data_IF_343646380254
#
_entry.id   IF_343646380254
#
_cell.length_a   1.000
_cell.length_b   1.000
_cell.length_c   1.000
_cell.angle_alpha   90.00
_cell.angle_beta   90.00
_cell.angle_gamma   90.00
#
_symmetry.space_group_name_H-M   'P 1'
#
loop_
_entity.id
_entity.type
_entity.pdbx_description
1 polymer ?
#
# COMPACT_ATOMS: atom_id res chain seq x y z
N UNK A 1 27.38 -3.37 -57.75
CA UNK A 1 28.56 -3.25 -57.38
C UNK A 1 28.30 -3.96 -55.48
N UNK A 2 29.60 -4.84 -55.46
CA UNK A 2 29.76 -5.10 -54.05
C UNK A 2 30.42 -4.19 -53.51
N UNK A 3 29.78 -3.40 -51.85
CA UNK A 3 30.51 -2.78 -50.75
C UNK A 3 32.01 -3.78 -50.08
N UNK A 4 32.77 -2.87 -50.14
CA UNK A 4 34.62 -3.22 -50.18
C UNK A 4 34.49 -3.16 -48.51
N UNK A 5 33.70 -3.25 -47.63
CA UNK A 5 33.93 -3.69 -46.29
C UNK A 5 32.90 -4.46 -45.42
N UNK A 6 31.39 -4.69 -46.36
CA UNK A 6 30.46 -5.90 -46.14
C UNK A 6 30.52 -7.12 -46.89
N UNK A 7 31.01 -6.54 -48.01
CA UNK A 7 30.89 -7.71 -49.35
C UNK A 7 29.71 -8.16 -49.43
N UNK A 8 28.80 -7.71 -49.34
CA UNK A 8 27.29 -7.71 -49.97
C UNK A 8 26.69 -6.65 -51.15
N UNK A 9 26.66 -7.65 -51.87
CA UNK A 9 25.99 -6.62 -53.32
C UNK A 9 24.85 -5.30 -52.97
N UNK A 10 25.14 -4.74 -53.38
CA UNK A 10 24.58 -3.01 -53.76
C UNK A 10 23.67 -3.07 -54.70
N UNK A 11 22.47 -2.97 -54.60
CA UNK A 11 21.20 -3.57 -55.98
C UNK A 11 20.79 -2.03 -56.07
N UNK A 12 21.34 -0.93 -55.65
CA UNK A 12 21.01 0.13 -56.30
C UNK A 12 22.13 1.43 -56.15
N UNK A 13 22.08 2.40 -57.47
CA UNK A 13 23.28 3.16 -57.50
C UNK A 13 23.42 4.33 -56.19
N UNK A 14 23.10 3.77 -54.67
CA UNK A 14 23.38 4.34 -53.32
C UNK A 14 24.54 4.90 -53.15
N UNK A 15 24.97 6.54 -53.33
CA UNK A 15 26.31 6.54 -52.39
C UNK A 15 27.36 6.13 -51.33
N UNK A 16 26.41 5.58 -50.75
CA UNK A 16 26.54 4.39 -49.38
C UNK A 16 25.61 2.98 -49.84
N UNK A 17 26.08 2.23 -49.11
CA UNK A 17 25.62 0.66 -48.90
C UNK A 17 24.71 0.69 -48.05
N UNK A 18 23.62 0.36 -48.46
CA UNK A 18 22.22 0.06 -47.63
C UNK A 18 22.16 -0.83 -46.75
N UNK A 19 23.11 -1.60 -46.81
CA UNK A 19 23.40 -2.75 -45.43
C UNK A 19 24.28 -2.29 -44.07
N UNK A 20 25.73 -1.88 -44.42
CA UNK A 20 26.23 -1.10 -43.49
C UNK A 20 26.97 0.06 -43.41
N UNK A 21 25.82 1.05 -44.23
CA UNK A 21 26.01 2.55 -44.31
C UNK A 21 27.58 3.12 -44.98
N UNK A 22 28.89 2.50 -45.22
CA UNK A 22 29.57 3.02 -45.79
C UNK A 22 29.72 3.33 -47.20
N UNK A 23 30.56 4.38 -47.15
CA UNK A 23 30.60 5.20 -48.78
C UNK A 23 31.03 4.16 -50.04
N UNK A 24 30.15 4.23 -51.07
CA UNK A 24 30.54 3.30 -52.17
C UNK A 24 31.69 4.62 -52.78
N UNK A 25 33.04 3.97 -53.35
CA UNK A 25 33.90 5.21 -54.48
C UNK A 25 33.05 4.67 -55.64
N UNK A 26 32.99 5.50 -56.40
CA UNK A 26 32.13 5.67 -57.67
C UNK A 26 33.75 6.11 -58.60
N UNK A 27 34.31 4.66 -59.17
CA UNK A 27 35.20 4.96 -60.06
C UNK A 27 34.62 5.11 -61.51
N UNK A 28 35.10 7.02 -62.27
CA UNK A 28 34.37 7.05 -63.05
C UNK A 28 35.89 7.11 -64.28
N UNK A 29 36.24 6.08 -65.00
CA UNK A 29 36.94 6.18 -66.55
C UNK A 29 36.55 4.86 -67.40
N UNK A 30 35.68 5.79 -68.41
CA UNK A 30 35.85 5.13 -69.83
C UNK A 30 36.92 5.25 -70.80
N UNK A 31 37.43 4.41 -71.31
CA UNK A 31 38.08 4.72 -73.17
C UNK A 31 39.57 4.51 -73.02
N UNK A 32 40.55 3.66 -72.88
CA UNK A 32 41.07 2.93 -74.11
C UNK A 32 42.06 3.77 -74.63
N UNK A 33 42.97 3.22 -74.21
CA UNK A 33 43.74 2.34 -75.26
C UNK A 33 45.39 2.01 -75.06
N UNK A 34 45.94 1.10 -75.49
CA UNK A 34 47.31 0.36 -75.63
C UNK A 34 48.25 0.51 -74.37
N UNK A 35 48.97 -0.08 -74.03
CA UNK A 35 50.09 -0.96 -74.28
C UNK A 35 51.77 -0.24 -73.93
N UNK A 36 52.58 -1.06 -73.04
CA UNK A 36 53.90 -1.10 -72.90
C UNK A 36 54.75 0.16 -71.64
N UNK A 37 54.64 0.09 -70.56
CA UNK A 37 55.91 -0.65 -69.76
C UNK A 37 57.32 0.20 -69.58
N UNK A 38 57.46 0.56 -68.81
CA UNK A 38 59.05 0.54 -67.55
C UNK A 38 59.75 1.53 -67.15
N UNK A 39 59.55 1.86 -66.43
CA UNK A 39 61.05 2.68 -65.05
C UNK A 39 60.94 4.06 -65.27
N UNK A 40 61.36 4.04 -63.79
CA UNK A 40 62.58 4.56 -63.28
C UNK A 40 63.00 6.44 -63.33
N UNK A 41 62.48 6.92 -61.92
CA UNK A 41 63.68 7.85 -61.06
C UNK A 41 63.47 9.05 -61.31
N UNK A 42 63.26 9.98 -59.84
CA UNK A 42 63.76 11.13 -59.23
C UNK A 42 64.31 12.63 -60.35
N UNK A 43 63.62 13.37 -59.38
CA UNK A 43 64.55 14.53 -59.26
C UNK A 43 63.74 15.72 -60.37
N UNK A 44 63.37 16.68 -59.06
CA UNK A 44 63.62 18.45 -59.04
C UNK A 44 63.29 18.81 -60.06
N UNK A 45 62.42 19.94 -59.85
CA UNK A 45 62.75 21.19 -59.22
C UNK A 45 61.21 22.05 -59.26
N UNK A 46 61.78 22.92 -57.95
CA UNK A 46 60.76 24.34 -57.91
C UNK A 46 61.03 25.31 -59.27
N UNK A 47 59.79 25.63 -60.02
CA UNK A 47 59.84 26.99 -59.11
C UNK A 47 58.28 27.72 -59.42
N UNK A 48 57.98 28.62 -58.37
CA UNK A 48 57.43 29.39 -58.60
C UNK A 48 56.34 29.91 -59.86
N UNK A 49 55.20 30.43 -59.50
CA UNK A 49 54.71 31.19 -59.88
C UNK A 49 53.47 32.09 -58.52
N UNK A 50 53.78 33.10 -58.42
CA UNK A 50 52.68 33.99 -58.34
C UNK A 50 51.51 33.55 -57.13
N UNK A 51 52.52 34.63 -55.42
CA UNK A 51 51.57 34.81 -54.42
C UNK A 51 50.48 35.37 -54.89
N UNK A 52 49.08 34.94 -54.64
CA UNK A 52 47.73 35.53 -54.75
C UNK A 52 47.36 35.48 -53.44
N UNK A 53 47.46 36.26 -52.30
CA UNK A 53 46.92 36.48 -50.89
C UNK A 53 45.88 36.88 -51.27
N UNK A 54 44.85 35.87 -51.20
CA UNK A 54 43.54 35.30 -50.96
C UNK A 54 43.19 35.78 -49.19
N UNK A 55 43.54 36.38 -48.66
CA UNK A 55 43.07 36.76 -46.85
C UNK A 55 41.61 36.20 -47.10
N UNK A 56 40.98 35.60 -46.89
CA UNK A 56 39.43 35.24 -46.22
C UNK A 56 39.86 35.63 -44.72
N UNK A 57 39.48 36.94 -44.74
CA UNK A 57 39.19 37.39 -43.46
C UNK A 57 37.88 36.53 -42.94
N UNK A 58 37.85 35.10 -42.31
CA UNK A 58 37.18 34.70 -41.44
C UNK A 58 36.02 35.72 -40.61
N UNK A 59 34.91 36.11 -40.94
CA UNK A 59 34.54 37.26 -40.22
C UNK A 59 34.40 36.95 -38.85
N UNK A 60 35.12 37.16 -37.54
CA UNK A 60 35.33 37.00 -35.92
C UNK A 60 33.50 37.12 -35.70
N UNK A 61 32.74 37.26 -36.05
CA UNK A 61 31.30 37.54 -36.01
C UNK A 61 30.42 36.10 -35.79
N UNK A 62 30.90 35.41 -37.29
CA UNK A 62 30.34 33.85 -37.05
C UNK A 62 30.38 32.73 -35.95
N UNK A 63 32.47 32.98 -35.54
CA UNK A 63 32.53 32.12 -34.63
C UNK A 63 32.11 32.33 -33.51
N UNK A 64 31.86 34.18 -32.72
CA UNK A 64 31.27 34.25 -31.99
C UNK A 64 29.84 34.50 -31.75
N UNK A 65 28.99 34.30 -32.68
CA UNK A 65 27.51 33.27 -32.81
C UNK A 65 27.66 32.18 -32.30
N UNK A 66 27.94 31.43 -32.98
CA UNK A 66 28.48 29.53 -32.61
C UNK A 66 28.89 29.52 -31.09
N UNK A 67 29.69 30.30 -31.03
CA UNK A 67 30.32 29.84 -29.21
C UNK A 67 28.77 30.88 -28.33
N UNK A 68 28.14 31.81 -28.77
CA UNK A 68 26.72 32.29 -27.89
C UNK A 68 25.84 31.55 -27.59
N UNK A 69 25.82 30.38 -29.51
CA UNK A 69 24.79 29.49 -29.52
C UNK A 69 24.95 28.32 -28.33
N UNK A 70 25.88 27.92 -28.23
CA UNK A 70 26.63 26.53 -27.50
C UNK A 70 26.39 26.64 -26.24
N UNK A 71 27.01 28.30 -25.88
CA UNK A 71 27.05 28.80 -24.04
C UNK A 71 25.47 28.46 -23.91
N UNK A 72 24.35 28.95 -24.71
CA UNK A 72 22.99 28.89 -24.55
C UNK A 72 22.61 27.39 -24.07
N UNK A 73 23.22 26.70 -25.27
CA UNK A 73 22.14 25.44 -25.13
C UNK A 73 23.07 24.67 -23.92
N UNK A 74 24.18 24.92 -23.27
CA UNK A 74 24.31 24.43 -22.32
C UNK A 74 23.63 24.90 -20.63
N UNK A 75 23.53 26.56 -21.02
CA UNK A 75 22.63 27.04 -20.20
C UNK A 75 21.24 26.56 -19.79
N UNK A 76 20.42 25.93 -21.10
CA UNK A 76 19.26 25.87 -21.23
C UNK A 76 19.16 24.42 -20.75
N UNK A 77 20.32 23.42 -21.18
CA UNK A 77 20.40 21.95 -20.63
C UNK A 77 20.85 21.97 -19.56
N UNK A 78 21.53 22.66 -18.71
CA UNK A 78 21.13 22.78 -17.03
C UNK A 78 20.48 23.04 -16.41
N UNK A 79 19.90 23.86 -16.78
CA UNK A 79 18.52 24.48 -16.21
C UNK A 79 17.41 23.37 -16.24
N UNK A 80 17.37 23.16 -17.75
CA UNK A 80 16.12 22.24 -17.39
C UNK A 80 16.54 20.70 -17.04
N UNK A 81 17.72 20.45 -16.66
CA UNK A 81 17.68 19.22 -16.26
C UNK A 81 17.94 19.45 -14.55
N UNK A 82 18.26 20.52 -14.13
CA UNK A 82 17.91 20.97 -12.80
C UNK A 82 16.55 21.24 -12.46
N UNK A 83 15.71 21.78 -12.89
CA UNK A 83 14.21 21.79 -13.44
C UNK A 83 13.48 20.71 -13.36
N UNK A 84 13.97 19.22 -14.01
CA UNK A 84 13.13 18.14 -14.31
C UNK A 84 13.49 17.36 -12.63
N UNK A 85 14.86 17.43 -12.55
CA UNK A 85 15.45 16.56 -11.23
C UNK A 85 14.41 17.00 -9.88
N UNK A 86 14.63 18.64 -9.70
CA UNK A 86 13.70 19.40 -8.70
C UNK A 86 12.33 18.87 -8.68
N UNK A 87 11.55 18.78 -9.70
CA UNK A 87 10.20 18.69 -10.24
C UNK A 87 10.40 17.02 -9.75
N UNK A 88 11.01 16.41 -10.18
CA UNK A 88 11.70 15.07 -10.12
C UNK A 88 11.03 14.36 -8.13
N UNK A 89 11.84 15.26 -7.36
CA UNK A 89 12.26 15.38 -6.11
C UNK A 89 11.00 15.52 -5.21
N UNK A 90 9.79 16.58 -6.00
CA UNK A 90 9.17 17.34 -5.25
C UNK A 90 8.02 15.93 -5.36
N UNK A 91 7.87 15.04 -6.19
CA UNK A 91 7.04 14.70 -6.85
C UNK A 91 7.14 13.18 -6.23
N UNK A 92 8.51 12.97 -5.61
CA UNK A 92 8.75 11.93 -4.68
C UNK A 92 8.21 12.53 -3.50
N UNK A 93 8.31 13.35 -2.87
CA UNK A 93 7.98 13.85 -1.22
C UNK A 93 6.41 13.94 -1.58
N UNK A 94 5.70 14.14 -2.57
CA UNK A 94 4.61 13.99 -2.59
C UNK A 94 3.34 12.71 -2.47
N UNK A 95 4.25 11.93 -2.84
CA UNK A 95 4.05 10.86 -3.00
C UNK A 95 4.41 9.75 -2.03
N UNK A 96 5.10 10.19 -1.14
CA UNK A 96 5.70 9.72 0.09
C UNK A 96 4.48 10.45 0.79
N UNK A 97 4.66 11.61 1.10
CA UNK A 97 2.88 12.27 1.96
C UNK A 97 1.49 11.50 2.15
N UNK A 98 0.95 11.17 0.56
CA UNK A 98 0.38 10.63 0.09
C UNK A 98 0.45 9.05 0.83
N UNK A 99 0.93 8.92 0.44
CA UNK A 99 1.15 7.27 1.46
C UNK A 99 0.90 7.21 2.52
N UNK A 100 1.81 8.06 3.09
CA UNK A 100 1.82 8.41 4.78
C UNK A 100 0.62 8.47 5.15
N UNK A 101 -0.22 9.40 4.20
CA UNK A 101 -1.40 9.90 4.98
C UNK A 101 -2.06 8.53 4.41
N UNK A 102 -2.72 8.13 3.19
CA UNK A 102 -3.67 6.79 3.26
C UNK A 102 -3.26 5.97 4.19
N UNK A 103 -2.22 5.31 4.79
CA UNK A 103 -1.95 4.42 5.76
C UNK A 103 -2.41 5.02 7.02
N UNK A 104 -2.44 6.43 7.50
CA UNK A 104 -2.88 6.69 8.73
C UNK A 104 -4.61 6.86 8.57
N UNK A 105 -5.32 6.64 7.47
CA UNK A 105 -6.74 6.89 6.96
C UNK A 105 -7.17 4.99 7.38
N UNK A 106 -6.26 4.37 6.68
CA UNK A 106 -6.56 3.00 6.29
C UNK A 106 -6.41 2.35 8.33
N UNK A 107 -5.50 2.93 8.95
CA UNK A 107 -5.11 2.46 10.56
C UNK A 107 -6.33 3.35 11.48
N UNK A 108 -6.70 4.89 11.21
CA UNK A 108 -7.59 4.96 11.61
C UNK A 108 -9.05 4.01 11.56
N UNK A 109 -9.25 4.02 10.06
CA UNK A 109 -10.65 3.05 10.14
C UNK A 109 -10.38 1.45 10.66
N UNK A 110 -9.77 0.90 10.40
CA UNK A 110 -9.30 -0.28 11.20
C UNK A 110 -9.46 -0.30 12.78
N UNK A 111 -9.33 0.67 13.43
CA UNK A 111 -8.88 0.89 14.64
C UNK A 111 -10.58 1.35 15.41
N UNK A 112 -11.05 1.94 14.26
CA UNK A 112 -12.61 2.14 14.12
C UNK A 112 -13.42 0.83 14.51
N UNK A 113 -13.23 0.05 13.28
CA UNK A 113 -13.91 -1.36 12.95
C UNK A 113 -13.73 -2.18 14.01
N UNK A 114 -12.45 -2.24 14.66
CA UNK A 114 -11.95 -2.78 15.81
C UNK A 114 -13.16 -2.49 16.99
N UNK A 115 -13.53 -0.80 17.55
CA UNK A 115 -14.05 -0.57 18.27
C UNK A 115 -15.43 -1.17 18.14
N UNK A 116 -15.85 -1.06 17.11
CA UNK A 116 -17.49 -1.43 16.59
C UNK A 116 -17.91 -3.19 16.41
N UNK A 117 -16.75 -3.34 16.18
CA UNK A 117 -16.82 -5.03 16.62
C UNK A 117 -16.82 -5.33 18.12
N UNK A 118 -15.93 -5.32 18.80
CA UNK A 118 -16.28 -4.92 19.90
C UNK A 118 -17.16 -4.79 21.07
N UNK A 119 -17.72 -3.74 20.52
CA UNK A 119 -19.16 -2.90 21.07
C UNK A 119 -20.68 -3.74 20.90
N UNK A 120 -20.55 -3.85 19.39
CA UNK A 120 -21.67 -4.94 18.85
C UNK A 120 -21.13 -6.49 19.23
N UNK A 121 -20.19 -7.16 19.26
CA UNK A 121 -20.10 -8.68 20.14
C UNK A 121 -20.41 -8.62 21.54
N UNK A 122 -20.09 -7.25 22.45
CA UNK A 122 -20.46 -7.14 23.41
C UNK A 122 -22.01 -7.56 24.11
N UNK A 123 -22.18 -6.84 22.61
CA UNK A 123 -24.17 -7.09 22.73
C UNK A 123 -24.55 -7.99 22.84
N UNK A 124 -24.23 -9.38 21.96
CA UNK A 124 -24.18 -10.55 21.89
C UNK A 124 -23.51 -11.42 23.10
N UNK A 125 -22.85 -11.09 23.81
CA UNK A 125 -22.23 -11.85 25.00
C UNK A 125 -23.65 -11.35 26.45
N UNK A 126 -23.63 -10.19 26.06
CA UNK A 126 -24.35 -9.82 27.04
C UNK A 126 -25.92 -10.37 26.69
N UNK A 127 -26.61 -10.50 25.79
CA UNK A 127 -28.01 -11.74 25.55
C UNK A 127 -27.40 -13.00 26.20
N UNK A 128 -26.28 -13.45 25.69
CA UNK A 128 -25.85 -15.23 26.15
C UNK A 128 -26.13 -14.90 27.51
N UNK A 129 -25.25 -14.01 28.27
CA UNK A 129 -25.11 -13.73 29.81
C UNK A 129 -26.45 -13.48 30.91
N UNK A 130 -27.10 -12.78 30.06
CA UNK A 130 -28.90 -12.56 30.31
C UNK A 130 -29.35 -14.14 30.17
N UNK A 131 -29.27 -14.78 29.16
CA UNK A 131 -30.50 -15.74 28.89
C UNK A 131 -29.56 -17.06 30.02
N UNK A 132 -28.63 -17.26 30.77
CA UNK A 132 -28.14 -17.91 31.51
C UNK A 132 -28.51 -17.56 33.30
N UNK A 133 -28.67 -15.85 33.44
CA UNK A 133 -28.47 -15.58 34.53
C UNK A 133 -30.52 -15.69 34.63
N UNK A 134 -31.20 -16.17 33.71
CA UNK A 134 -32.80 -15.68 33.86
C UNK A 134 -32.89 -17.51 34.09
N UNK A 135 -32.17 -18.43 33.74
CA UNK A 135 -32.63 -19.77 33.49
C UNK A 135 -31.89 -20.08 35.36
N UNK A 136 -30.91 -19.52 36.24
CA UNK A 136 -30.23 -19.75 37.19
C UNK A 136 -31.25 -18.74 38.22
N UNK A 137 -31.72 -17.85 38.08
CA UNK A 137 -32.49 -17.49 38.77
C UNK A 137 -33.88 -18.25 38.51
N UNK A 138 -34.48 -18.35 37.95
CA UNK A 138 -35.64 -19.44 37.27
C UNK A 138 -35.42 -21.34 38.54
N UNK A 139 -34.40 -21.17 38.73
CA UNK A 139 -34.05 -22.63 39.05
C UNK A 139 -33.95 -22.51 40.86
N UNK A 140 -33.79 -21.39 41.23
CA UNK A 140 -33.43 -21.13 42.66
C UNK A 140 -34.76 -20.94 43.41
N UNK A 141 -35.64 -20.08 42.25
CA UNK A 141 -36.86 -19.48 42.57
C UNK A 141 -37.78 -20.80 42.64
N UNK A 142 -37.59 -21.88 41.68
CA UNK A 142 -38.58 -22.45 41.44
C UNK A 142 -39.11 -23.64 42.74
N UNK A 143 -40.28 -23.76 43.23
CA UNK A 143 -40.95 -24.27 44.16
C UNK A 143 -40.44 -25.69 44.38
N UNK A 144 -40.19 -26.73 43.56
CA UNK A 144 -40.15 -27.73 43.34
C UNK A 144 -38.53 -28.02 42.61
N UNK A 145 -37.74 -26.70 42.34
CA UNK A 145 -36.29 -27.17 41.91
C UNK A 145 -36.63 -27.52 40.19
N UNK A 146 -37.76 -27.33 39.38
CA UNK A 146 -38.15 -28.24 38.25
C UNK A 146 -38.04 -27.04 37.45
N UNK A 147 -37.44 -26.64 36.43
CA UNK A 147 -37.10 -26.06 35.31
C UNK A 147 -37.24 -26.19 34.16
N UNK A 148 -38.52 -25.85 33.07
CA UNK A 148 -38.35 -26.43 31.52
C UNK A 148 -37.86 -25.06 30.91
N UNK A 149 -36.45 -25.80 29.98
CA UNK A 149 -35.31 -25.38 29.50
C UNK A 149 -35.16 -26.33 27.82
N UNK A 150 -35.38 -25.43 26.94
CA UNK A 150 -35.51 -25.95 25.69
C UNK A 150 -36.44 -27.14 25.22
N UNK A 151 -37.15 -27.25 26.05
CA UNK A 151 -38.58 -28.30 25.97
C UNK A 151 -38.19 -29.05 26.46
N UNK A 152 -37.25 -29.42 27.55
CA UNK A 152 -36.83 -30.30 28.34
C UNK A 152 -36.93 -30.01 30.03
N UNK A 153 -37.59 -30.95 30.91
CA UNK A 153 -37.20 -30.32 32.23
C UNK A 153 -35.86 -30.73 32.96
N UNK A 154 -35.56 -29.65 33.48
CA UNK A 154 -34.57 -29.79 34.05
C UNK A 154 -34.97 -30.04 35.55
N UNK A 155 -34.36 -31.44 36.71
CA UNK A 155 -34.83 -31.32 38.08
C UNK A 155 -33.95 -30.61 38.72
N UNK A 156 -32.37 -30.52 38.71
CA UNK A 156 -31.59 -29.38 39.65
C UNK A 156 -30.97 -28.55 38.36
N UNK A 157 -30.32 -27.33 39.42
CA UNK A 157 -29.87 -26.30 38.41
C UNK A 157 -28.99 -26.92 37.62
N UNK A 158 -27.96 -27.38 37.48
CA UNK A 158 -27.08 -27.85 36.77
C UNK A 158 -27.39 -28.25 35.00
N UNK A 159 -28.49 -29.30 35.45
CA UNK A 159 -29.51 -29.53 34.37
C UNK A 159 -29.90 -28.62 33.74
N UNK A 160 -30.33 -27.47 34.26
CA UNK A 160 -31.28 -26.48 33.46
C UNK A 160 -29.83 -25.54 33.02
N UNK A 161 -28.41 -25.42 33.45
CA UNK A 161 -27.82 -24.74 32.87
C UNK A 161 -26.94 -25.69 31.51
N UNK A 162 -27.14 -26.75 31.75
CA UNK A 162 -26.35 -27.63 30.78
C UNK A 162 -27.43 -27.49 29.54
N UNK A 163 -28.91 -27.69 29.48
CA UNK A 163 -30.09 -27.51 28.93
C UNK A 163 -29.64 -26.03 28.05
N UNK A 164 -29.57 -24.92 29.07
CA UNK A 164 -29.41 -23.33 28.69
C UNK A 164 -28.41 -23.49 27.56
N UNK A 165 -26.97 -24.35 27.71
CA UNK A 165 -25.88 -24.05 27.42
C UNK A 165 -26.35 -24.91 25.34
N UNK A 166 -26.65 -26.21 25.82
CA UNK A 166 -27.07 -26.92 24.38
C UNK A 166 -28.29 -26.11 23.40
N UNK A 167 -28.96 -25.16 24.72
CA UNK A 167 -29.95 -24.25 23.08
C UNK A 167 -28.87 -23.10 22.89
N UNK A 168 -28.09 -22.28 23.58
CA UNK A 168 -27.05 -21.35 23.07
C UNK A 168 -25.93 -21.74 22.63
N UNK A 169 -25.55 -23.04 22.08
CA UNK A 169 -24.46 -23.53 21.27
C UNK A 169 -24.40 -23.10 20.36
N UNK A 170 -25.10 -22.48 19.36
CA UNK A 170 -24.95 -21.85 17.80
C UNK A 170 -24.56 -20.41 17.99
N UNK A 171 -24.77 -19.77 19.33
CA UNK A 171 -24.57 -18.56 19.22
C UNK A 171 -23.13 -18.09 20.20
N UNK A 172 -23.06 -18.85 21.05
CA UNK A 172 -21.68 -19.02 21.48
C UNK A 172 -20.70 -20.12 20.23
N UNK A 173 -20.74 -20.75 19.89
CA UNK A 173 -19.95 -21.15 18.52
C UNK A 173 -19.85 -19.61 17.41
N UNK A 174 -20.92 -18.83 17.14
CA UNK A 174 -20.66 -17.12 16.35
C UNK A 174 -20.19 -16.47 17.21
N UNK A 175 -20.38 -16.33 18.28
CA UNK A 175 -19.49 -15.12 19.06
C UNK A 175 -18.02 -15.42 19.00
N UNK A 176 -17.43 -17.07 19.37
CA UNK A 176 -15.93 -17.12 19.23
C UNK A 176 -15.55 -16.89 18.02
N UNK A 177 -16.33 -17.26 16.87
CA UNK A 177 -15.79 -16.87 15.32
C UNK A 177 -15.44 -15.44 15.38
N UNK A 178 -16.54 -14.47 15.80
CA UNK A 178 -16.27 -13.35 15.62
C UNK A 178 -15.62 -12.69 16.91
N UNK A 179 -15.47 -13.23 18.34
CA UNK A 179 -13.72 -13.05 18.64
C UNK A 179 -12.23 -13.40 17.66
N UNK A 180 -13.06 -14.37 17.17
CA UNK A 180 -11.68 -14.49 16.26
C UNK A 180 -11.17 -13.49 14.87
N UNK A 181 -12.19 -13.45 14.73
CA UNK A 181 -12.41 -11.93 13.94
C UNK A 181 -11.51 -10.75 14.29
N UNK A 182 -11.94 -10.56 15.28
CA UNK A 182 -11.52 -9.32 16.70
C UNK A 182 -10.09 -9.12 16.83
N UNK A 183 -9.91 -10.18 17.01
CA UNK A 183 -8.25 -10.81 17.65
C UNK A 183 -7.12 -10.72 16.38
N UNK A 184 -7.43 -11.14 15.15
CA UNK A 184 -6.49 -10.76 13.90
C UNK A 184 -6.82 -9.51 13.68
N UNK A 185 -8.00 -8.51 14.05
CA UNK A 185 -8.00 -7.22 13.66
C UNK A 185 -7.01 -6.24 14.34
N UNK A 186 -7.67 -6.96 16.39
CA UNK A 186 -6.53 -6.08 16.83
C UNK A 186 -4.77 -6.70 16.48
N UNK A 187 -4.29 -7.76 16.39
CA UNK A 187 -2.72 -8.27 15.94
C UNK A 187 -2.10 -7.14 14.74
N UNK A 188 -3.18 -6.79 13.82
CA UNK A 188 -2.95 -5.75 12.69
C UNK A 188 -2.89 -4.76 13.16
N UNK A 189 -3.40 -4.15 14.26
CA UNK A 189 -3.23 -2.89 14.64
C UNK A 189 -1.64 -2.80 15.58
N UNK A 190 -1.07 -4.01 15.66
CA UNK A 190 -0.43 -4.07 16.97
C UNK A 190 0.88 -2.52 16.80
N UNK A 191 1.24 -2.49 15.61
CA UNK A 191 2.13 -0.73 15.30
C UNK A 191 1.19 0.59 15.39
N UNK A 192 0.98 0.96 16.16
CA UNK A 192 0.29 2.27 16.33
C UNK A 192 1.18 3.58 15.98
N UNK A 193 0.56 4.23 14.98
CA UNK A 193 0.98 5.83 14.36
C UNK A 193 0.82 6.50 15.78
N UNK A 194 1.98 7.58 16.00
CA UNK A 194 1.55 8.21 17.13
C UNK A 194 0.41 8.99 17.71
N UNK A 195 0.04 9.52 16.26
CA UNK A 195 -1.35 10.41 16.51
C UNK A 195 -2.14 9.39 17.48
N UNK A 196 -2.65 8.01 16.75
CA UNK A 196 -3.27 7.16 17.36
C UNK A 196 -3.36 6.63 18.61
N UNK A 197 -1.87 6.30 19.33
CA UNK A 197 -1.40 5.51 20.08
C UNK A 197 -2.09 5.56 21.40
N UNK A 198 -3.07 6.68 21.85
CA UNK A 198 -3.69 6.61 23.35
C UNK A 198 -4.82 5.94 22.77
N UNK A 199 -5.28 6.21 21.46
CA UNK A 199 -6.74 5.57 21.20
C UNK A 199 -6.67 3.94 20.77
N UNK A 200 -5.05 3.62 20.56
CA UNK A 200 -4.99 2.12 20.40
C UNK A 200 -5.00 1.53 21.92
N UNK A 201 -4.31 2.20 23.01
CA UNK A 201 -3.83 2.10 24.26
C UNK A 201 -5.60 1.76 24.63
N UNK A 202 -6.70 2.33 25.07
CA UNK A 202 -8.06 2.36 25.19
C UNK A 202 -8.67 1.19 24.37
N UNK A 203 -8.16 1.18 23.38
CA UNK A 203 -8.62 0.14 22.51
C UNK A 203 -8.14 -1.75 22.85
N UNK A 204 -7.02 -1.83 23.71
CA UNK A 204 -6.48 -2.56 24.13
C UNK A 204 -7.27 -3.06 25.41
N UNK A 205 -7.80 -2.16 26.06
CA UNK A 205 -8.04 -2.15 27.63
C UNK A 205 -9.73 -2.81 26.80
N UNK A 206 -10.08 -2.08 25.56
CA UNK A 206 -11.56 -2.96 25.81
C UNK A 206 -11.55 -3.74 25.49
N UNK A 207 -10.70 -4.43 24.60
CA UNK A 207 -10.34 -5.83 24.01
C UNK A 207 -10.32 -6.60 25.18
N UNK A 208 -9.83 -6.17 26.28
CA UNK A 208 -9.13 -7.63 27.11
C UNK A 208 -10.68 -7.51 27.78
N UNK A 209 -11.15 -6.21 28.29
CA UNK A 209 -12.54 -6.31 28.94
C UNK A 209 -13.68 -7.31 28.05
N UNK A 210 -13.60 -7.25 26.83
CA UNK A 210 -14.57 -8.23 25.90
C UNK A 210 -14.38 -9.09 25.66
N UNK A 211 -13.09 -9.69 25.54
CA UNK A 211 -12.27 -11.37 26.02
C UNK A 211 -12.87 -11.79 27.14
N UNK A 212 -13.24 -10.84 28.17
CA UNK A 212 -13.44 -11.14 29.82
C UNK A 212 -14.72 -11.44 29.75
N UNK A 213 -15.76 -11.00 29.13
CA UNK A 213 -17.52 -10.96 29.04
C UNK A 213 -17.58 -12.00 28.21
N UNK A 214 -16.53 -12.30 26.76
CA UNK A 214 -16.96 -13.50 25.93
C UNK A 214 -17.10 -14.61 26.88
N UNK A 215 -15.54 -14.65 27.62
CA UNK A 215 -15.74 -15.67 28.43
C UNK A 215 -16.70 -16.26 29.70
N UNK A 216 -17.34 -15.19 29.99
CA UNK A 216 -18.36 -15.25 31.38
C UNK A 216 -19.93 -15.66 30.27
N UNK A 217 -19.78 -15.45 28.66
CA UNK A 217 -20.65 -15.93 27.59
C UNK A 217 -20.48 -17.48 27.56
N UNK A 218 -18.93 -17.93 27.56
CA UNK A 218 -19.02 -19.05 27.01
C UNK A 218 -19.14 -20.12 27.89
N UNK A 219 -18.47 -19.69 29.13
CA UNK A 219 -18.17 -20.66 30.40
C UNK A 219 -18.94 -19.45 31.58
N UNK A 220 -20.15 -19.48 32.04
CA UNK A 220 -20.16 -18.49 33.22
C UNK A 220 -20.09 -19.51 34.61
N UNK A 221 -19.77 -18.53 35.26
CA UNK A 221 -18.47 -18.87 36.72
C UNK A 221 -19.06 -17.95 38.11
N UNK A 222 -18.66 -18.91 39.22
CA UNK A 222 -19.46 -18.35 40.22
C UNK A 222 -20.82 -18.65 40.77
N UNK A 223 -21.44 -17.84 41.43
CA UNK A 223 -22.15 -17.84 41.93
C UNK A 223 -23.76 -16.84 40.83
N UNK A 224 -25.00 -17.23 41.17
CA UNK A 224 -25.70 -16.55 40.54
C UNK A 224 -25.44 -14.50 40.46
N UNK A 225 -25.12 -14.35 42.10
CA UNK A 225 -24.82 -12.94 42.87
C UNK A 225 -23.88 -12.33 41.67
N UNK A 226 -22.20 -13.18 41.92
CA UNK A 226 -21.17 -13.25 41.89
C UNK A 226 -21.17 -12.36 40.19
N UNK A 227 -21.85 -14.05 39.48
CA UNK A 227 -21.39 -13.85 38.08
C UNK A 227 -22.47 -12.81 37.34
N UNK A 228 -23.87 -12.28 38.09
CA UNK A 228 -24.16 -10.92 37.30
C UNK A 228 -23.78 -9.45 38.04
N UNK A 229 -22.82 -9.76 39.12
CA UNK A 229 -21.58 -8.61 39.57
C UNK A 229 -20.47 -7.62 38.45
N UNK A 230 -20.23 -9.19 38.32
CA UNK A 230 -18.83 -9.61 37.42
C UNK A 230 -19.57 -9.60 35.74
N UNK A 231 -20.45 -9.37 35.27
CA UNK A 231 -21.37 -9.35 34.04
C UNK A 231 -21.50 -7.50 33.95
N UNK A 232 -22.22 -7.08 35.51
CA UNK A 232 -22.50 -5.88 34.98
C UNK A 232 -21.23 -4.92 35.27
N UNK A 233 -19.94 -5.25 36.00
CA UNK A 233 -18.73 -4.62 36.24
C UNK A 233 -18.42 -4.45 35.09
N UNK A 234 -18.05 -5.56 33.96
CA UNK A 234 -17.56 -5.74 32.71
C UNK A 234 -18.28 -4.78 31.52
N UNK A 235 -19.75 -4.73 31.69
CA UNK A 235 -20.63 -3.87 31.05
C UNK A 235 -20.53 -2.08 31.20
N UNK A 236 -20.13 -1.76 32.25
CA UNK A 236 -20.19 -0.51 33.21
C UNK A 236 -18.35 -0.17 32.55
N UNK A 237 -17.79 -0.78 32.60
CA UNK A 237 -16.44 -0.36 32.47
C UNK A 237 -15.85 -0.69 30.62
N UNK A 238 -16.59 -1.49 30.29
CA UNK A 238 -16.55 -1.07 28.92
C UNK A 238 -17.20 0.17 28.30
N UNK A 239 -18.29 0.23 28.89
CA UNK A 239 -19.30 1.96 28.57
C UNK A 239 -18.12 2.90 29.05
N UNK A 240 -17.54 3.09 29.95
CA UNK A 240 -16.34 4.24 30.18
C UNK A 240 -15.57 4.39 29.09
N UNK A 241 -15.14 3.39 29.01
CA UNK A 241 -13.71 2.77 28.15
C UNK A 241 -14.07 3.03 26.17
N UNK A 242 -15.33 3.29 26.30
CA UNK A 242 -15.99 3.35 24.89
C UNK A 242 -16.49 4.86 24.64
N UNK A 243 -16.49 5.55 25.90
CA UNK A 243 -16.36 6.72 25.95
C UNK A 243 -15.06 7.46 25.97
N UNK A 244 -14.40 7.05 26.73
CA UNK A 244 -12.62 7.25 27.18
C UNK A 244 -12.38 7.34 25.30
N UNK A 245 -12.83 6.28 24.28
CA UNK A 245 -12.57 6.27 22.96
C UNK A 245 -12.88 6.94 22.11
N UNK A 246 -14.03 7.67 22.30
CA UNK A 246 -15.03 8.50 21.85
C UNK A 246 -14.43 9.94 21.38
N UNK A 247 -13.83 10.33 23.03
CA UNK A 247 -13.24 11.55 23.31
C UNK A 247 -11.61 11.77 22.46
N UNK A 248 -11.36 10.67 22.80
CA UNK A 248 -9.87 10.28 21.72
C UNK A 248 -10.25 10.23 20.13
N UNK A 249 -10.93 10.30 19.30
CA UNK A 249 -11.43 9.93 17.95
C UNK A 249 -13.13 10.25 17.78
N UNK A 250 -13.55 11.58 18.02
CA UNK A 250 -14.67 12.30 17.76
C UNK A 250 -15.31 11.61 16.37
N UNK A 251 -14.62 11.74 15.44
CA UNK A 251 -15.13 11.69 14.23
C UNK A 251 -15.75 9.84 13.82
N UNK A 252 -15.24 8.75 15.42
CA UNK A 252 -16.10 7.98 15.27
C UNK A 252 -17.43 7.88 15.87
N UNK A 253 -18.17 7.33 15.51
CA UNK A 253 -19.64 7.43 15.38
C UNK A 253 -20.11 6.13 15.65
N UNK A 254 -20.87 5.87 17.16
CA UNK A 254 -21.39 4.14 17.39
C UNK A 254 -22.64 4.20 16.78
N UNK A 255 -23.02 5.31 17.00
CA UNK A 255 -24.52 5.31 16.05
C UNK A 255 -25.24 5.01 14.55
N UNK A 256 -24.05 4.67 14.07
CA UNK A 256 -24.07 3.74 13.16
C UNK A 256 -24.41 2.15 13.14
N UNK A 257 -24.00 1.89 14.27
CA UNK A 257 -24.62 0.76 14.58
C UNK A 257 -25.82 0.44 14.72
N UNK A 258 -26.82 1.29 15.17
CA UNK A 258 -28.05 1.99 15.17
C UNK A 258 -28.75 1.58 14.11
N UNK A 259 -28.45 1.51 12.72
CA UNK A 259 -28.88 1.66 11.49
C UNK A 259 -28.85 0.14 10.96
N UNK A 260 -28.01 -0.83 11.23
CA UNK A 260 -28.01 -2.29 11.09
C UNK A 260 -29.00 -3.15 11.67
N UNK A 261 -30.22 -2.83 11.23
CA UNK A 261 -32.02 -3.71 11.86
C UNK A 261 -32.39 -4.08 10.89
#
# INVERSE_FOLDING_TARGET
MFCNSCGKEVINESKFCNFCGNKLIEDDVLGSDENNEVEIVLQTKELNQEKLEITTKKSKKKKLMIVILISLLVIFGAGGGYWYYYNYQLQQKELKAQQQQKQLQEYKHSLGTATLNIVGYTVIAAQICDAYSKVWKESIDSRYGITTVNGKKAYDFNEALKYKREELKSSITKLDEKKEETDRLMQSLNNPPAEYQKAYDVLVQLYTLFTDFVSQADSPTGSLLTFNQKVNQLSSDIGKKVNEFKILLPSFDINQLSQVK
#
